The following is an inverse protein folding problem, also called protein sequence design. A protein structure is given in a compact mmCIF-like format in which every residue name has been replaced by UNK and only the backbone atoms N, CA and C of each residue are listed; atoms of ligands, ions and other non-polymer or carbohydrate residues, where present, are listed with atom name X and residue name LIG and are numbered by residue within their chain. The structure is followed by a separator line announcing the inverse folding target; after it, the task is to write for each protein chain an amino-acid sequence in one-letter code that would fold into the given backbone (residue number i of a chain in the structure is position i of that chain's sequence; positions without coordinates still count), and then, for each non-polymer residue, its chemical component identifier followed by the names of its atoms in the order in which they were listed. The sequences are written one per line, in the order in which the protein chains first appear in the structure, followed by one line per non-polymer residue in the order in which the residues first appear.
data_IF_995381947551
#
_entry.id   IF_995381947551
#
_cell.length_a   1.000
_cell.length_b   1.000
_cell.length_c   1.000
_cell.angle_alpha   90.00
_cell.angle_beta   90.00
_cell.angle_gamma   90.00
#
_symmetry.space_group_name_H-M   'P 1'
#
loop_
_entity.id
_entity.type
_entity.pdbx_description
1 polymer ?
#
# COMPACT_ATOMS: atom_id res chain seq x y z
N UNK A 1 14.56 26.93 20.90
CA UNK A 1 13.79 25.60 21.04
C UNK A 1 14.35 25.03 20.49
N UNK A 2 15.08 23.18 20.81
CA UNK A 2 15.67 22.38 20.15
C UNK A 2 14.90 22.42 18.90
N UNK A 3 14.49 22.29 17.67
CA UNK A 3 14.24 21.46 16.54
C UNK A 3 15.33 20.22 16.75
N UNK A 4 15.21 19.15 17.27
CA UNK A 4 15.44 17.82 17.26
C UNK A 4 15.26 17.50 15.68
N UNK A 5 15.45 17.82 14.91
CA UNK A 5 15.91 17.26 13.31
C UNK A 5 15.99 16.09 13.35
N UNK A 6 15.11 15.03 13.32
CA UNK A 6 15.38 13.93 12.85
C UNK A 6 16.37 13.55 11.90
N UNK A 7 17.70 13.05 12.41
CA UNK A 7 18.57 12.79 11.56
C UNK A 7 18.12 11.37 10.73
N UNK A 8 17.74 11.29 10.00
CA UNK A 8 17.44 10.31 8.60
C UNK A 8 18.40 9.55 7.79
N UNK A 9 18.69 8.14 8.71
CA UNK A 9 19.70 8.01 8.35
C UNK A 9 19.44 7.32 6.93
N UNK A 10 20.69 7.57 6.12
CA UNK A 10 20.73 6.64 4.67
C UNK A 10 20.07 4.96 4.61
N UNK A 11 20.85 4.73 5.77
CA UNK A 11 20.76 3.51 5.38
C UNK A 11 19.45 2.80 6.42
N UNK A 12 18.78 3.71 6.63
CA UNK A 12 17.40 3.07 7.26
C UNK A 12 16.25 2.29 5.86
N UNK A 13 15.48 1.74 6.56
CA UNK A 13 14.52 0.89 5.51
C UNK A 13 13.72 1.97 5.23
N UNK A 14 12.92 1.72 3.72
CA UNK A 14 12.08 2.80 3.60
C UNK A 14 10.84 1.98 4.40
N UNK A 15 10.25 1.29 4.81
CA UNK A 15 9.59 0.71 6.01
C UNK A 15 9.47 1.00 6.62
N UNK A 16 10.50 1.31 7.60
CA UNK A 16 10.97 1.95 9.17
C UNK A 16 10.80 3.53 8.67
N UNK A 17 10.77 4.01 8.08
CA UNK A 17 10.87 5.51 7.80
C UNK A 17 9.04 5.57 7.72
N UNK A 18 8.23 5.04 7.01
CA UNK A 18 6.99 5.30 7.03
C UNK A 18 6.41 5.06 8.04
N UNK A 19 6.50 3.55 9.05
CA UNK A 19 6.16 3.53 10.24
C UNK A 19 6.70 4.16 11.11
N UNK A 20 7.66 4.79 10.37
CA UNK A 20 7.99 6.19 12.12
C UNK A 20 7.31 7.51 11.64
N UNK A 21 7.03 7.91 10.82
CA UNK A 21 6.25 8.90 9.99
C UNK A 21 5.72 8.73 8.85
N UNK A 22 4.17 8.39 8.50
CA UNK A 22 3.43 8.40 7.55
C UNK A 22 3.51 9.18 6.62
N UNK A 23 3.78 10.16 6.77
CA UNK A 23 3.62 11.23 5.72
C UNK A 23 4.79 11.52 5.12
N UNK A 24 6.17 10.45 5.31
CA UNK A 24 6.70 10.40 4.23
C UNK A 24 6.70 9.45 3.20
N UNK A 25 5.68 8.70 3.36
CA UNK A 25 5.24 8.14 2.11
C UNK A 25 4.64 8.51 1.03
N UNK A 26 4.26 9.94 1.00
CA UNK A 26 4.21 11.37 -0.17
C UNK A 26 5.42 11.74 -0.68
N UNK A 27 6.46 11.78 -0.08
CA UNK A 27 7.67 11.72 -0.29
C UNK A 27 8.17 10.58 -1.69
N UNK A 28 7.37 9.22 -1.25
CA UNK A 28 7.70 8.33 -1.94
C UNK A 28 7.20 7.75 -3.20
N UNK A 29 5.53 8.25 -2.61
CA UNK A 29 4.72 8.32 -3.61
C UNK A 29 5.37 9.44 -5.35
N UNK A 30 4.80 10.81 -4.86
CA UNK A 30 5.44 11.56 -5.99
C UNK A 30 6.97 11.21 -6.59
N UNK A 31 7.83 10.16 -5.89
CA UNK A 31 9.07 9.97 -7.08
C UNK A 31 8.94 8.24 -7.53
N UNK A 32 8.00 7.87 -7.22
CA UNK A 32 7.68 6.18 -7.78
C UNK A 32 8.69 5.34 -6.48
N UNK A 33 9.26 6.07 -5.48
CA UNK A 33 9.82 4.63 -4.84
C UNK A 33 8.70 3.77 -4.04
N UNK A 34 8.81 2.65 -4.16
CA UNK A 34 8.48 1.30 -3.65
C UNK A 34 8.67 1.05 -2.65
N UNK A 35 8.23 1.89 -1.00
CA UNK A 35 8.19 1.53 0.09
C UNK A 35 7.22 0.38 0.88
N UNK A 36 6.24 0.19 0.27
CA UNK A 36 5.13 -0.91 0.29
C UNK A 36 5.67 -2.44 0.15
N UNK A 37 5.97 -2.62 -1.08
CA UNK A 37 6.67 -3.43 -0.98
C UNK A 37 8.13 -4.16 -1.21
N UNK A 38 8.88 -3.12 -1.53
CA UNK A 38 10.45 -2.96 -1.38
C UNK A 38 11.10 -2.49 -0.08
N UNK A 39 10.04 -2.44 0.81
CA UNK A 39 10.30 -2.01 2.04
C UNK A 39 11.38 -1.77 2.85
N UNK A 40 12.22 -3.02 2.69
CA UNK A 40 13.26 -3.34 3.44
C UNK A 40 14.82 -2.99 2.59
N UNK A 41 14.61 -2.05 1.51
CA UNK A 41 15.53 -1.16 0.52
C UNK A 41 15.50 -0.11 1.55
N UNK A 42 17.09 -0.08 1.60
CA UNK A 42 17.53 1.55 2.09
C UNK A 42 17.01 3.00 1.73
N UNK A 43 17.15 3.40 2.62
CA UNK A 43 16.71 5.17 1.41
C UNK A 43 18.04 5.67 0.49
N UNK A 44 18.90 4.88 0.67
CA UNK A 44 20.34 5.22 -0.01
C UNK A 44 20.11 4.35 -0.86
N UNK A 45 19.79 3.13 -1.08
CA UNK A 45 20.09 2.02 -2.44
C UNK A 45 18.51 2.90 -3.31
N UNK A 46 17.60 2.86 -2.50
CA UNK A 46 16.28 3.54 -3.09
C UNK A 46 16.42 4.81 -4.33
N UNK A 47 16.95 5.78 -3.44
CA UNK A 47 17.76 6.72 -4.42
C UNK A 47 18.89 6.86 -5.47
N UNK A 48 19.47 5.82 -5.02
CA UNK A 48 20.43 5.26 -6.02
C UNK A 48 20.07 4.89 -7.63
N UNK A 49 18.80 3.83 -7.13
CA UNK A 49 18.20 3.11 -8.30
C UNK A 49 17.36 4.16 -9.01
N UNK A 50 17.01 5.03 -8.53
CA UNK A 50 16.07 6.10 -8.73
C UNK A 50 16.82 7.13 -9.57
N UNK A 51 18.13 7.30 -9.31
CA UNK A 51 18.70 8.39 -9.83
C UNK A 51 18.52 9.58 -8.89
N UNK A 52 18.22 9.59 -7.53
CA UNK A 52 17.74 11.23 -6.90
C UNK A 52 18.46 11.15 -6.42
N UNK A 53 19.07 12.40 -5.86
CA UNK A 53 20.17 13.02 -5.21
C UNK A 53 19.73 13.04 -3.33
N UNK A 54 20.27 12.37 -2.74
CA UNK A 54 19.44 11.55 -1.39
C UNK A 54 19.58 12.86 -0.36
N UNK A 55 20.16 13.42 -0.34
CA UNK A 55 20.29 14.93 0.47
C UNK A 55 18.98 15.61 -0.01
N UNK A 56 18.29 15.91 -1.11
CA UNK A 56 17.41 16.33 -1.57
C UNK A 56 15.91 15.53 -0.87
N UNK A 57 15.90 14.27 -1.09
CA UNK A 57 15.28 13.40 -0.56
C UNK A 57 14.83 13.47 0.75
N UNK A 58 16.05 13.25 1.28
CA UNK A 58 16.03 13.69 2.68
C UNK A 58 15.55 14.76 3.62
N UNK A 59 15.87 15.80 2.56
CA UNK A 59 15.22 16.93 3.18
C UNK A 59 13.48 17.11 3.01
N UNK A 60 13.37 16.71 1.82
CA UNK A 60 11.84 16.66 1.52
C UNK A 60 11.43 15.88 2.58
N UNK A 61 11.62 14.45 3.41
CA UNK A 61 11.23 14.12 4.02
C UNK A 61 11.01 14.49 5.38
N UNK A 62 12.22 15.72 5.74
CA UNK A 62 12.23 16.35 6.77
C UNK A 62 11.19 17.11 6.69
N UNK A 63 10.67 17.81 5.67
CA UNK A 63 9.77 18.31 5.14
C UNK A 63 8.08 18.35 5.45
N UNK A 64 7.97 17.30 5.51
CA UNK A 64 6.49 16.56 5.41
C UNK A 64 6.11 16.08 6.83
N UNK A 65 7.97 15.73 7.85
CA UNK A 65 7.48 15.60 9.33
C UNK A 65 7.02 16.68 10.13
N UNK A 66 6.96 17.82 9.51
CA UNK A 66 6.30 18.82 10.33
C UNK A 66 4.75 18.83 10.30
N UNK A 67 3.87 18.17 9.26
CA UNK A 67 2.84 18.52 8.91
C UNK A 67 1.89 17.84 10.36
N UNK A 68 2.15 16.98 10.70
CA UNK A 68 1.68 16.56 11.83
C UNK A 68 0.03 15.75 11.61
N UNK A 69 -0.35 15.21 11.01
CA UNK A 69 -0.92 13.99 10.82
C UNK A 69 -1.35 12.96 12.20
N UNK A 70 -2.15 13.59 12.84
CA UNK A 70 -2.70 12.37 13.98
C UNK A 70 -2.79 10.70 13.05
N UNK A 71 -1.78 10.33 13.45
CA UNK A 71 -1.71 8.66 13.30
C UNK A 71 -2.64 8.56 14.41
N UNK A 72 -3.46 7.25 13.80
CA UNK A 72 -4.25 6.03 14.75
C UNK A 72 -3.22 5.55 15.79
N UNK A 73 -2.70 5.51 16.62
CA UNK A 73 -2.29 4.88 17.60
C UNK A 73 -2.59 3.50 18.06
N UNK A 74 -2.05 2.57 17.58
CA UNK A 74 -2.38 1.27 18.11
C UNK A 74 -0.86 0.84 18.95
N UNK A 75 -1.75 -0.24 19.60
CA UNK A 75 -0.60 -0.98 20.56
C UNK A 75 -0.42 -2.16 20.45
N UNK A 76 -1.43 -3.09 20.07
CA UNK A 76 -1.51 -4.21 19.43
C UNK A 76 -1.87 -5.07 18.07
N UNK A 77 -1.37 -5.73 17.78
CA UNK A 77 -1.45 -6.76 16.33
C UNK A 77 -3.22 -6.50 16.13
N UNK A 78 -4.12 -6.92 16.60
CA UNK A 78 -5.31 -6.75 16.72
C UNK A 78 -6.01 -5.13 16.07
N UNK A 79 -5.37 -4.26 16.75
CA UNK A 79 -5.66 -3.12 16.88
C UNK A 79 -5.39 -2.40 15.36
N UNK A 80 -4.02 -2.86 14.97
CA UNK A 80 -3.58 -2.83 13.77
C UNK A 80 -4.34 -3.15 12.35
N UNK A 81 -4.63 -4.65 12.29
CA UNK A 81 -5.68 -5.26 11.43
C UNK A 81 -7.00 -4.56 11.67
N UNK A 82 -7.44 -3.83 12.68
CA UNK A 82 -8.93 -3.52 12.50
C UNK A 82 -8.82 -1.77 12.05
N UNK A 83 -7.74 -1.44 12.14
CA UNK A 83 -7.31 0.42 11.49
C UNK A 83 -7.66 -0.28 9.56
N UNK A 84 -6.63 -1.40 9.57
CA UNK A 84 -6.28 -1.67 8.30
C UNK A 84 -7.38 -1.83 7.83
N UNK A 85 -8.29 -2.82 8.28
CA UNK A 85 -10.10 -2.84 7.67
C UNK A 85 -10.97 -1.95 7.79
N UNK A 86 -10.46 -0.95 8.94
CA UNK A 86 -11.43 0.43 8.77
C UNK A 86 -11.56 1.35 7.67
N UNK A 87 -9.66 1.84 7.97
CA UNK A 87 -9.14 2.68 6.54
C UNK A 87 -9.30 2.18 5.13
N UNK A 88 -8.95 1.09 4.84
CA UNK A 88 -8.28 0.12 3.28
C UNK A 88 -9.54 -0.24 2.79
N UNK A 89 -9.83 -1.25 3.76
CA UNK A 89 -10.72 -2.12 3.14
C UNK A 89 -12.18 -1.76 2.63
N UNK A 90 -12.78 -0.85 3.67
CA UNK A 90 -13.82 -0.17 3.66
C UNK A 90 -14.02 0.73 2.54
N UNK A 91 -12.85 1.68 2.63
CA UNK A 91 -12.35 2.01 1.13
C UNK A 91 -12.45 1.48 -0.08
N UNK A 92 -12.08 0.69 -0.48
CA UNK A 92 -11.78 -0.47 -1.51
C UNK A 92 -12.84 -0.97 -1.74
N UNK A 93 -14.18 -1.55 -0.81
CA UNK A 93 -15.16 -1.65 -0.63
C UNK A 93 -15.90 -0.65 -1.32
N UNK A 94 -15.84 -0.10 -1.01
CA UNK A 94 -16.86 1.23 -1.51
C UNK A 94 -16.47 1.83 -2.79
N UNK A 95 -15.23 1.75 -2.92
CA UNK A 95 -14.10 2.45 -4.22
C UNK A 95 -14.33 2.18 -5.83
N UNK A 96 -14.01 0.74 -5.24
CA UNK A 96 -13.80 -0.66 -6.51
C UNK A 96 -14.90 -0.73 -7.93
N UNK A 97 -16.15 -1.17 -7.18
CA UNK A 97 -17.01 -1.14 -8.22
C UNK A 97 -17.60 0.20 -8.88
N UNK A 98 -17.59 1.61 -8.17
CA UNK A 98 -17.68 2.68 -8.14
C UNK A 98 -16.78 3.46 -9.95
N UNK A 99 -15.68 2.83 -9.47
CA UNK A 99 -14.71 3.39 -10.14
C UNK A 99 -14.64 2.45 -11.87
N UNK A 100 -14.59 1.05 -11.39
CA UNK A 100 -14.88 0.58 -12.28
C UNK A 100 -15.65 0.91 -13.56
N UNK A 101 -17.06 1.22 -13.07
CA UNK A 101 -17.79 1.32 -13.79
C UNK A 101 -17.49 3.12 -14.21
N UNK A 102 -16.59 4.09 -14.07
CA UNK A 102 -16.45 5.27 -14.81
C UNK A 102 -15.15 4.70 -15.40
N UNK A 103 -14.11 3.94 -15.03
CA UNK A 103 -13.13 3.46 -16.14
C UNK A 103 -13.87 2.77 -17.17
N UNK A 104 -14.66 2.15 -17.32
CA UNK A 104 -15.45 1.66 -18.61
C UNK A 104 -16.21 2.53 -19.28
N UNK A 105 -16.81 3.16 -18.47
CA UNK A 105 -17.11 4.52 -19.35
C UNK A 105 -16.08 5.85 -19.76
N UNK A 106 -15.42 5.76 -19.80
CA UNK A 106 -14.31 6.83 -20.14
C UNK A 106 -13.24 6.04 -21.85
N UNK A 107 -13.22 4.75 -20.92
CA UNK A 107 -12.55 4.05 -22.37
C UNK A 107 -13.72 3.33 -23.13
N UNK A 108 -14.99 3.43 -22.95
CA UNK A 108 -16.03 3.49 -23.89
C UNK A 108 -15.79 4.57 -24.84
N UNK A 109 -15.79 5.50 -24.04
CA UNK A 109 -16.30 6.94 -25.26
C UNK A 109 -14.42 7.27 -25.81
N UNK A 110 -13.50 7.14 -24.99
CA UNK A 110 -12.24 7.72 -25.97
C UNK A 110 -11.42 6.83 -26.38
N UNK A 111 -11.16 5.49 -26.01
CA UNK A 111 -10.31 4.51 -25.95
C UNK A 111 -10.50 4.43 -27.64
N UNK A 112 -11.38 4.84 -28.34
CA UNK A 112 -11.04 4.31 -29.86
C UNK A 112 -9.69 5.96 -30.35
N UNK A 113 -9.55 7.04 -29.79
CA UNK A 113 -8.93 7.86 -29.82
C UNK A 113 -7.44 7.91 -29.16
N UNK A 114 -8.16 7.06 -27.20
CA UNK A 114 -6.85 7.08 -26.97
C UNK A 114 -6.81 5.37 -26.46
N UNK A 115 -6.31 4.12 -27.18
CA UNK A 115 -6.35 2.86 -27.20
C UNK A 115 -5.59 2.53 -25.83
N UNK A 116 -4.81 3.17 -25.16
CA UNK A 116 -4.11 3.05 -23.87
C UNK A 116 -5.30 2.95 -22.67
N UNK A 117 -6.43 3.65 -22.95
CA UNK A 117 -7.77 3.28 -21.56
C UNK A 117 -8.15 1.94 -21.94
N UNK A 118 -8.02 1.08 -22.90
CA UNK A 118 -8.94 0.20 -23.24
C UNK A 118 -7.70 -0.96 -22.40
N UNK A 119 -6.62 -0.62 -21.99
CA UNK A 119 -5.60 -1.24 -21.47
C UNK A 119 -5.94 -1.20 -20.02
N UNK A 120 -6.12 -0.02 -19.69
CA UNK A 120 -6.33 0.79 -18.27
C UNK A 120 -7.55 -0.15 -18.15
N UNK A 121 -8.89 0.16 -19.14
CA UNK A 121 -10.22 -0.91 -18.56
C UNK A 121 -9.35 -2.35 -18.02
N UNK A 122 -8.89 -3.03 -18.79
CA UNK A 122 -8.34 -4.66 -18.77
C UNK A 122 -7.62 -4.26 -17.55
N UNK A 123 -6.49 -3.69 -16.97
CA UNK A 123 -5.69 -3.94 -16.07
C UNK A 123 -6.62 -3.36 -14.49
N UNK A 124 -7.16 -2.58 -14.73
CA UNK A 124 -7.89 -1.78 -13.22
C UNK A 124 -9.09 -3.16 -13.11
N UNK A 125 -10.04 -4.02 -14.04
CA UNK A 125 -10.66 -4.96 -14.06
C UNK A 125 -10.13 -6.10 -13.04
N UNK A 126 -8.94 -6.22 -13.52
CA UNK A 126 -8.01 -7.42 -12.67
C UNK A 126 -7.78 -7.09 -11.53
N UNK A 127 -7.17 -5.79 -11.24
CA UNK A 127 -6.94 -5.19 -10.14
C UNK A 127 -8.12 -5.07 -9.15
N UNK A 128 -9.44 -4.86 -9.40
CA UNK A 128 -10.47 -4.87 -8.81
C UNK A 128 -10.85 -6.28 -8.48
N UNK A 129 -10.96 -7.41 -8.82
CA UNK A 129 -10.98 -8.31 -9.02
C UNK A 129 -10.10 -9.04 -7.80
N UNK A 130 -9.20 -9.10 -7.64
CA UNK A 130 -7.52 -9.73 -7.09
C UNK A 130 -8.22 -8.84 -5.66
N UNK A 131 -8.18 -7.23 -5.39
CA UNK A 131 -8.14 -6.45 -4.15
C UNK A 131 -9.75 -6.76 -3.89
N UNK A 132 -10.55 -7.11 -3.89
CA UNK A 132 -12.07 -7.59 -3.69
C UNK A 132 -11.65 -9.18 -2.92
N UNK A 133 -11.41 -9.84 -3.59
CA UNK A 133 -10.75 -11.15 -2.78
C UNK A 133 -9.47 -11.42 -1.67
N UNK A 134 -8.58 -10.87 -1.92
CA UNK A 134 -7.77 -10.46 -1.54
C UNK A 134 -7.97 -10.05 0.06
N UNK A 135 -8.47 -9.03 0.24
CA UNK A 135 -9.08 -8.13 1.58
C UNK A 135 -10.01 -9.05 2.30
N UNK A 136 -10.82 -10.35 1.73
CA UNK A 136 -11.90 -10.90 1.96
C UNK A 136 -10.91 -12.09 2.67
N UNK A 137 -10.39 -12.75 1.94
CA UNK A 137 -9.23 -14.05 2.61
C UNK A 137 -8.42 -13.45 3.87
N UNK A 138 -8.02 -11.86 3.94
CA UNK A 138 -7.48 -11.65 5.04
C UNK A 138 -8.19 -11.44 6.21
N UNK A 139 -9.17 -10.98 6.03
CA UNK A 139 -10.16 -10.99 7.09
C UNK A 139 -10.71 -12.20 7.73
N UNK A 140 -10.75 -13.20 6.55
CA UNK A 140 -11.78 -14.28 6.68
C UNK A 140 -10.26 -15.36 7.91
N UNK A 141 -9.42 -15.12 7.07
CA UNK A 141 -8.43 -16.34 7.11
C UNK A 141 -7.22 -16.17 7.98
N UNK A 142 -6.76 -14.98 7.94
CA UNK A 142 -5.54 -14.60 8.46
C UNK A 142 -6.23 -14.06 9.92
N UNK A 143 -6.47 -12.00 9.67
CA UNK A 143 -6.90 -11.77 10.55
C UNK A 143 -7.00 -12.14 12.10
N UNK A 144 -8.18 -13.15 11.97
CA UNK A 144 -8.96 -14.24 13.13
C UNK A 144 -7.51 -14.97 13.81
N UNK A 145 -6.55 -15.20 13.29
CA UNK A 145 -5.25 -15.75 13.31
C UNK A 145 -4.44 -14.90 14.26
N UNK A 146 -3.90 -14.10 13.52
CA UNK A 146 -3.16 -13.02 14.15
C UNK A 146 -3.87 -12.39 15.67
N UNK A 147 -5.08 -12.37 15.32
CA UNK A 147 -6.06 -11.85 16.52
C UNK A 147 -5.64 -12.66 17.64
N UNK A 148 -5.85 -14.19 17.72
CA UNK A 148 -5.44 -15.29 19.04
C UNK A 148 -3.93 -15.07 18.76
N UNK A 149 -2.53 -15.06 18.21
CA UNK A 149 -1.72 -14.64 18.80
C UNK A 149 -1.41 -13.54 19.61
N UNK A 150 -2.04 -12.62 19.16
CA UNK A 150 -2.11 -11.03 19.90
C UNK A 150 -2.82 -10.89 21.35
N UNK A 151 -3.95 -12.21 21.34
CA UNK A 151 -5.20 -12.51 23.00
C UNK A 151 -3.97 -13.23 23.18
N UNK A 152 -2.84 -14.37 23.16
CA UNK A 152 -1.75 -15.10 23.76
C UNK A 152 -2.65 -16.24 24.02
N UNK A 153 -3.56 -17.11 22.75
CA UNK A 153 -3.91 -17.70 22.54
C UNK A 153 -2.95 -18.90 21.77
N UNK A 154 -2.83 -19.85 22.35
CA UNK A 154 -1.90 -20.93 21.23
C UNK A 154 -2.67 -21.30 19.79
N UNK A 155 -2.06 -21.43 18.86
CA UNK A 155 -2.79 -22.00 17.51
C UNK A 155 -2.44 -23.28 18.00
N UNK A 156 -3.24 -24.33 16.48
CA UNK A 156 -3.43 -25.57 16.74
C UNK A 156 -2.34 -25.85 15.96
N UNK A 157 -1.40 -26.53 15.22
CA UNK A 157 -0.94 -26.94 13.89
C UNK A 157 -1.07 -26.43 12.25
N UNK A 158 -2.07 -26.70 12.51
CA UNK A 158 -3.11 -26.19 11.70
C UNK A 158 -3.14 -24.89 11.01
N UNK A 159 -3.52 -24.34 12.19
CA UNK A 159 -3.96 -22.71 11.83
C UNK A 159 -2.45 -21.81 11.68
N UNK A 160 -1.44 -22.90 12.80
CA UNK A 160 0.12 -21.85 12.62
C UNK A 160 0.30 -22.45 11.08
N UNK A 161 0.25 -23.30 10.38
CA UNK A 161 0.29 -23.78 8.85
C UNK A 161 -0.36 -23.11 7.92
N UNK A 162 -1.68 -22.77 8.21
CA UNK A 162 -2.63 -21.82 7.43
C UNK A 162 -2.07 -20.18 7.49
N UNK A 163 -1.69 -19.70 8.44
CA UNK A 163 -1.32 -18.32 9.27
C UNK A 163 -0.24 -18.16 8.24
N UNK A 164 0.91 -18.98 8.25
CA UNK A 164 2.14 -19.07 7.13
C UNK A 164 1.52 -19.06 5.78
N UNK A 165 1.21 -19.93 5.21
CA UNK A 165 0.63 -20.21 3.76
C UNK A 165 -0.22 -19.30 3.63
N UNK A 166 -0.71 -18.51 4.37
CA UNK A 166 -1.89 -17.11 3.77
C UNK A 166 -0.64 -15.65 3.78
N UNK A 167 0.13 -15.70 5.21
CA UNK A 167 0.89 -14.63 4.69
C UNK A 167 2.02 -14.53 3.70
N UNK A 168 2.83 -15.68 3.15
CA UNK A 168 3.41 -15.87 2.20
C UNK A 168 2.86 -15.73 0.42
N UNK A 169 1.82 -16.17 1.12
CA UNK A 169 0.22 -15.66 -0.29
C UNK A 169 0.24 -14.40 -0.75
N UNK A 170 0.04 -13.60 0.40
CA UNK A 170 -0.38 -11.96 0.49
C UNK A 170 0.83 -11.52 0.51
N UNK A 171 1.48 -11.31 0.52
CA UNK A 171 3.33 -10.66 -0.53
C UNK A 171 3.24 -10.72 -1.76
N UNK A 172 3.20 -12.39 -2.14
CA UNK A 172 3.08 -12.25 -3.32
C UNK A 172 2.01 -11.91 -4.22
N UNK A 173 0.35 -11.77 -4.22
CA UNK A 173 -0.30 -10.86 -4.36
C UNK A 173 -0.50 -9.56 -4.12
N UNK A 174 0.26 -8.68 -3.10
CA UNK A 174 0.92 -7.90 -2.76
C UNK A 174 2.34 -7.24 -4.07
N UNK A 175 2.70 -8.35 -4.46
CA UNK A 175 3.70 -8.01 -5.52
C UNK A 175 3.47 -7.64 -7.15
N UNK A 176 1.89 -8.38 -7.07
CA UNK A 176 1.39 -8.44 -8.27
C UNK A 176 0.32 -7.28 -8.71
N UNK A 177 -0.31 -6.89 -7.36
CA UNK A 177 -0.80 -5.76 -7.32
C UNK A 177 -0.31 -4.37 -7.15
N UNK A 178 1.00 -4.65 -7.05
CA UNK A 178 2.27 -3.27 -7.17
C UNK A 178 2.74 -2.87 -8.54
N UNK A 179 2.89 -4.66 -9.38
CA UNK A 179 3.28 -4.02 -11.08
C UNK A 179 1.93 -3.88 -10.73
N UNK A 180 0.28 -4.44 -11.45
CA UNK A 180 -0.54 -3.33 -11.80
C UNK A 180 -0.63 -1.70 -11.74
N UNK A 181 -0.40 -1.68 -10.19
CA UNK A 181 -0.54 -0.49 -10.29
C UNK A 181 0.39 0.69 -11.30
N UNK A 182 1.85 0.19 -10.85
CA UNK A 182 2.58 0.89 -12.04
C UNK A 182 2.36 1.13 -13.20
N UNK A 183 1.64 -0.36 -13.83
CA UNK A 183 1.11 -0.18 -15.25
C UNK A 183 0.04 0.65 -15.41
N UNK A 184 -0.94 0.84 -14.57
CA UNK A 184 -2.09 1.72 -14.69
C UNK A 184 -1.44 3.54 -14.35
N UNK A 185 -0.22 4.01 -13.40
CA UNK A 185 0.39 4.85 -13.61
C UNK A 185 1.24 5.04 -14.82
N UNK A 186 1.72 4.28 -15.62
CA UNK A 186 2.69 4.27 -16.64
C UNK A 186 1.77 4.72 -17.60
N UNK A 187 0.50 4.06 -17.79
CA UNK A 187 -0.85 3.98 -19.09
C UNK A 187 -1.04 5.24 -19.23
N UNK A 188 -1.28 6.00 -17.65
CA UNK A 188 -2.09 7.53 -17.28
C UNK A 188 -0.95 8.55 -17.36
N UNK A 189 0.04 8.13 -17.69
CA UNK A 189 0.85 9.53 -17.30
C UNK A 189 1.21 9.92 -16.04
N UNK A 190 1.09 9.07 -14.79
CA UNK A 190 1.25 9.14 -13.55
C UNK A 190 0.10 10.19 -13.29
N UNK A 191 -0.97 9.82 -13.84
CA UNK A 191 -2.42 10.30 -13.81
C UNK A 191 -2.66 11.56 -13.88
N UNK A 192 -1.73 12.13 -14.79
CA UNK A 192 -1.82 13.76 -15.81
C UNK A 192 -3.26 13.89 -16.27
N UNK A 193 -3.80 14.73 -15.65
CA UNK A 193 -5.35 15.08 -15.95
C UNK A 193 -5.08 16.25 -17.53
N UNK A 194 -5.24 15.32 -18.83
CA UNK A 194 -5.54 16.43 -20.29
C UNK A 194 -6.06 17.65 -19.90
N UNK A 195 -6.00 18.91 -19.94
CA UNK A 195 -6.85 19.86 -20.49
C UNK A 195 -7.87 19.69 -20.56
N UNK A 196 -8.33 19.24 -22.02
CA UNK A 196 -9.30 18.82 -23.28
C UNK A 196 -10.24 17.61 -22.20
N UNK A 197 -9.60 16.94 -21.21
CA UNK A 197 -10.27 15.60 -20.70
C UNK A 197 -11.89 16.13 -19.91
N UNK A 198 -12.52 15.32 -20.18
CA UNK A 198 -14.18 15.87 -19.60
C UNK A 198 -13.95 15.04 -17.97
N UNK A 199 -14.93 16.11 -17.62
CA UNK A 199 -15.37 15.50 -16.44
C UNK A 199 -15.22 14.37 -15.36
N UNK A 200 -15.89 12.95 -16.27
CA UNK A 200 -15.29 11.46 -15.99
C UNK A 200 -14.26 11.56 -16.49
N UNK A 201 -13.30 11.98 -17.50
CA UNK A 201 -12.00 11.24 -17.38
C UNK A 201 -11.37 12.28 -16.11
N UNK A 202 -11.16 13.08 -16.05
CA UNK A 202 -10.25 13.80 -14.87
C UNK A 202 -10.89 13.01 -13.72
N UNK A 203 -11.78 12.94 -13.20
CA UNK A 203 -12.87 11.85 -11.91
C UNK A 203 -12.21 10.72 -12.06
N UNK A 204 -11.95 9.66 -13.04
CA UNK A 204 -11.00 8.89 -12.95
C UNK A 204 -9.85 8.42 -13.01
N UNK A 205 -8.88 9.61 -13.35
CA UNK A 205 -7.13 10.15 -13.06
C UNK A 205 -7.36 10.29 -11.36
N UNK A 206 -7.90 11.16 -10.89
CA UNK A 206 -8.27 11.74 -9.76
C UNK A 206 -8.28 10.47 -8.38
N UNK A 207 -9.28 9.51 -9.12
CA UNK A 207 -9.92 8.67 -8.37
C UNK A 207 -8.91 7.08 -8.37
N UNK A 208 -8.13 6.79 -9.69
CA UNK A 208 -7.57 6.20 -9.90
C UNK A 208 -5.94 6.50 -9.19
N UNK A 209 -5.68 7.69 -9.01
CA UNK A 209 -4.58 8.00 -7.87
C UNK A 209 -4.52 8.05 -6.77
N UNK A 210 -5.68 8.28 -6.29
CA UNK A 210 -6.20 7.66 -4.85
C UNK A 210 -6.44 6.89 -4.35
N UNK A 211 -6.45 5.68 -5.50
CA UNK A 211 -6.93 4.11 -5.18
C UNK A 211 -5.37 3.73 -4.92
N UNK A 212 -4.53 4.06 -5.82
CA UNK A 212 -2.79 3.79 -5.65
C UNK A 212 -2.32 3.83 -3.90
N UNK A 213 -2.20 5.18 -4.13
CA UNK A 213 -2.17 6.19 -2.81
C UNK A 213 -2.40 5.24 -1.95
N UNK A 214 -3.71 5.18 -1.59
CA UNK A 214 -4.49 4.00 -0.14
C UNK A 214 -4.27 2.52 -0.35
N UNK A 215 -3.90 2.13 -1.40
CA UNK A 215 -3.34 0.66 -1.93
C UNK A 215 -1.75 -0.06 -1.39
N UNK A 216 -1.00 1.49 -1.24
CA UNK A 216 0.71 1.44 -1.67
C UNK A 216 0.47 1.90 0.42
N UNK A 217 -0.42 2.61 1.07
CA UNK A 217 -0.36 2.61 2.36
C UNK A 217 -1.23 1.60 2.92
N UNK A 218 -1.83 0.65 2.59
CA UNK A 218 -2.79 -0.77 3.17
C UNK A 218 -1.13 -1.68 2.80
N UNK A 219 -1.22 -1.92 1.72
CA UNK A 219 0.19 -2.93 1.96
C UNK A 219 1.41 -2.46 2.72
N UNK A 220 1.79 -1.53 2.24
CA UNK A 220 3.10 -1.03 3.85
C UNK A 220 2.75 -1.23 5.36
N UNK A 221 1.33 -1.07 5.87
CA UNK A 221 1.48 -1.88 6.99
C UNK A 221 0.73 -3.11 7.46
N UNK A 222 0.52 -3.60 6.34
CA UNK A 222 0.79 -5.18 6.11
C UNK A 222 2.86 -5.41 6.33
N UNK A 223 2.89 -5.35 4.83
CA UNK A 223 4.48 -6.26 4.84
C UNK A 223 5.09 -5.79 5.56
N UNK A 224 4.91 -4.57 5.86
CA UNK A 224 6.36 -3.61 6.76
C UNK A 224 6.11 -3.98 8.28
N UNK A 225 4.99 -3.58 8.98
CA UNK A 225 4.70 -3.82 10.47
C UNK A 225 3.41 -5.02 10.53
N UNK A 226 2.64 -5.38 10.26
CA UNK A 226 1.50 -6.96 10.88
C UNK A 226 2.46 -8.05 10.47
N UNK A 227 2.28 -8.16 9.21
CA UNK A 227 2.88 -9.30 8.87
C UNK A 227 4.18 -9.66 9.58
N UNK A 228 5.50 -9.00 9.55
CA UNK A 228 6.48 -9.41 9.90
C UNK A 228 6.14 -9.58 11.78
N UNK A 229 5.82 -8.90 12.59
CA UNK A 229 5.49 -9.33 13.95
C UNK A 229 4.24 -10.39 14.28
N UNK A 230 3.34 -10.38 13.32
CA UNK A 230 2.70 -11.66 13.69
C UNK A 230 3.63 -13.14 13.15
N UNK A 231 4.64 -12.70 12.36
CA UNK A 231 5.69 -13.87 12.02
C UNK A 231 6.50 -14.54 13.64
N UNK A 232 6.60 -13.45 13.97
CA UNK A 232 7.86 -13.06 15.12
C UNK A 232 6.81 -13.94 16.50
N UNK A 233 5.89 -13.55 16.84
CA UNK A 233 4.75 -14.23 17.69
C UNK A 233 4.95 -15.75 17.18
N UNK A 234 4.36 -16.12 15.58
CA UNK A 234 4.21 -17.21 15.50
C UNK A 234 5.47 -18.54 15.89
N UNK A 235 6.74 -17.78 15.55
CA UNK A 235 7.98 -18.41 15.98
C UNK A 235 8.24 -18.63 17.19
N UNK A 236 7.52 -17.78 18.21
CA UNK A 236 7.87 -17.48 19.51
C UNK A 236 7.09 -18.55 20.19
N UNK A 237 5.79 -19.07 19.72
CA UNK A 237 4.83 -20.04 20.31
C UNK A 237 5.29 -21.23 19.79
N UNK A 238 6.18 -21.27 19.04
CA UNK A 238 6.27 -23.13 17.91
C UNK A 238 7.66 -23.47 18.64
N UNK A 239 8.47 -22.62 20.17
CA UNK A 239 9.66 -23.10 20.31
C UNK A 239 9.39 -23.74 21.56
N UNK A 240 8.31 -24.49 22.08
CA UNK A 240 7.54 -24.97 23.02
C UNK A 240 7.52 -26.59 22.71
#
# INVERSE_FOLDING_TARGET
MAHTTLDIDPADSLGDLVASNPASSRVFDDLGIDYCCGGDRSLATACEAGGYDLETVRGRIVAVQSDGEIEHEWETLTQLANLIVWEHHRYLRTELEPLRDLVEKVAGVHGDREPALRTVETEFAALADELDSHIADEEHRAFPLIKKLDDGVALTNEERKTLRDELEQFEADHDETGDRLERLHTLTDGYEIPDDACTSYRAMLERLAALERNTHMHVHRENNVLFPRAEALLDADGSE
#
